data_IF_112402961949
#
_entry.id   IF_112402961949
#
_cell.length_a   1.000
_cell.length_b   1.000
_cell.length_c   1.000
_cell.angle_alpha   90.00
_cell.angle_beta   90.00
_cell.angle_gamma   90.00
#
_symmetry.space_group_name_H-M   'P 1'
#
loop_
_entity.id
_entity.type
_entity.pdbx_description
1 polymer ?
#
# COMPACT_ATOMS: atom_id res chain seq x y z
N UNK A 1 -13.13 7.54 18.80
CA UNK A 1 -11.92 7.11 17.46
C UNK A 1 -11.57 6.03 17.66
N UNK A 2 -11.44 4.99 16.47
CA UNK A 2 -10.70 4.01 16.42
C UNK A 2 -9.31 4.37 15.79
N UNK A 3 -8.29 4.36 16.52
CA UNK A 3 -6.89 4.27 16.07
C UNK A 3 -6.03 3.02 15.26
N UNK A 4 -6.17 3.29 14.02
CA UNK A 4 -4.69 2.43 12.98
C UNK A 4 -4.01 2.03 13.75
N UNK A 5 -2.98 0.87 13.51
CA UNK A 5 -1.96 0.63 13.75
C UNK A 5 -0.87 1.87 12.90
N UNK A 6 -1.24 2.59 12.00
CA UNK A 6 -0.29 3.47 11.32
C UNK A 6 -0.26 4.40 12.62
N UNK A 7 -1.52 5.56 13.10
CA UNK A 7 -1.39 6.31 14.05
C UNK A 7 -0.74 6.23 15.33
N UNK A 8 -1.16 4.73 15.62
CA UNK A 8 0.00 4.37 16.51
C UNK A 8 1.91 4.56 16.60
N UNK A 9 1.76 3.88 14.70
CA UNK A 9 3.15 3.97 14.95
C UNK A 9 3.30 5.15 14.23
N UNK A 10 2.48 6.73 13.99
CA UNK A 10 3.40 7.99 14.02
C UNK A 10 3.39 7.99 15.23
N UNK A 11 2.44 7.80 16.13
CA UNK A 11 2.33 8.50 17.38
C UNK A 11 4.06 8.29 18.20
N UNK A 12 4.45 6.38 18.25
CA UNK A 12 5.29 6.01 18.77
C UNK A 12 6.69 7.34 18.09
N UNK A 13 6.73 7.39 17.10
CA UNK A 13 7.84 7.85 16.33
C UNK A 13 8.30 9.57 17.30
N UNK A 14 6.69 10.29 16.89
CA UNK A 14 6.61 11.60 17.92
C UNK A 14 6.89 11.46 19.56
N UNK A 15 6.51 10.03 20.18
CA UNK A 15 6.78 10.63 21.29
C UNK A 15 7.65 9.93 21.68
N UNK A 16 8.29 8.69 21.37
CA UNK A 16 9.63 8.01 21.41
C UNK A 16 10.96 8.01 20.18
N UNK A 17 11.05 8.94 19.47
CA UNK A 17 11.96 8.66 18.08
C UNK A 17 12.88 7.45 18.35
N UNK A 18 13.41 6.79 19.25
CA UNK A 18 14.37 5.56 19.23
C UNK A 18 13.81 4.44 19.16
N UNK A 19 12.10 4.41 19.25
CA UNK A 19 11.75 3.16 19.93
C UNK A 19 11.79 2.72 18.47
N UNK A 20 11.75 1.16 18.28
CA UNK A 20 12.22 0.05 17.19
C UNK A 20 10.69 -0.01 17.17
N UNK A 21 10.04 0.55 16.04
CA UNK A 21 8.51 -0.56 15.07
C UNK A 21 8.64 -1.03 14.03
N UNK A 22 7.94 -2.38 14.29
CA UNK A 22 7.49 -3.43 14.04
C UNK A 22 6.27 -3.35 13.54
N UNK A 23 5.92 -3.17 12.06
CA UNK A 23 4.23 -3.93 11.57
C UNK A 23 4.00 -5.35 11.22
N UNK A 24 3.05 -5.86 11.86
CA UNK A 24 2.45 -7.07 11.83
C UNK A 24 1.39 -6.44 11.01
N UNK A 25 0.86 -7.14 9.50
CA UNK A 25 -0.27 -7.34 8.90
C UNK A 25 -0.56 -8.53 7.77
N UNK A 26 -1.96 -8.84 7.90
CA UNK A 26 -2.42 -9.40 6.64
C UNK A 26 -2.24 -9.15 5.36
N UNK A 27 -1.22 -9.27 4.78
CA UNK A 27 -0.90 -9.23 3.31
C UNK A 27 -2.17 -8.95 2.31
N UNK A 28 -2.86 -7.44 2.67
CA UNK A 28 -3.80 -7.58 1.30
C UNK A 28 -4.15 -6.32 0.78
N UNK A 29 -3.38 -5.13 1.33
CA UNK A 29 -3.44 -3.67 1.07
C UNK A 29 -2.06 -3.38 0.78
N UNK A 30 -1.71 -2.78 -0.77
CA UNK A 30 -0.74 -2.41 -0.96
C UNK A 30 -0.26 -0.67 -0.61
N UNK A 31 -1.46 -0.21 -1.06
CA UNK A 31 -1.98 1.51 -0.43
C UNK A 31 -1.53 1.65 0.97
N UNK A 32 -2.01 0.67 2.11
CA UNK A 32 -1.37 0.78 3.25
C UNK A 32 -0.38 0.46 3.76
N UNK A 33 0.54 -0.60 2.68
CA UNK A 33 1.98 -0.87 3.16
C UNK A 33 2.40 0.75 2.42
N UNK A 34 2.34 1.04 1.52
CA UNK A 34 3.22 2.48 0.68
C UNK A 34 2.75 3.47 1.96
N UNK A 35 1.63 3.49 2.47
CA UNK A 35 1.07 4.55 3.68
C UNK A 35 2.43 4.73 4.65
N UNK A 36 1.84 3.76 5.73
CA UNK A 36 2.90 3.43 6.71
C UNK A 36 4.71 3.41 6.15
N UNK A 37 5.32 3.13 5.66
CA UNK A 37 6.17 3.60 4.85
C UNK A 37 6.70 4.69 4.45
N UNK A 38 5.75 5.31 4.15
CA UNK A 38 5.78 7.08 3.80
C UNK A 38 5.98 7.73 5.06
N UNK A 39 4.69 7.63 6.43
CA UNK A 39 4.06 7.97 7.31
C UNK A 39 5.41 7.59 8.65
N UNK A 40 5.79 6.67 8.87
CA UNK A 40 6.24 5.84 10.12
C UNK A 40 7.88 5.50 9.76
N UNK A 41 8.05 4.98 8.56
CA UNK A 41 9.75 4.25 8.52
C UNK A 41 9.69 3.32 9.13
N UNK A 42 9.27 2.20 9.23
CA UNK A 42 9.19 1.29 10.34
C UNK A 42 10.36 0.25 10.27
N UNK A 43 10.63 0.01 11.33
CA UNK A 43 12.30 -0.83 11.52
C UNK A 43 12.05 -2.18 11.21
N UNK A 44 10.66 -2.93 10.59
CA UNK A 44 10.77 -4.01 10.20
C UNK A 44 8.87 -4.33 10.01
N UNK A 45 8.56 -5.00 9.19
CA UNK A 45 7.45 -5.39 8.74
C UNK A 45 7.63 -6.63 7.86
N UNK A 46 6.39 -7.49 9.05
CA UNK A 46 5.62 -9.02 8.90
C UNK A 46 4.61 -9.18 8.42
N UNK A 47 4.77 -10.22 7.35
CA UNK A 47 2.87 -10.39 7.01
C UNK A 47 3.01 -11.59 7.94
N UNK A 48 1.37 -11.36 8.63
CA UNK A 48 1.16 -12.24 9.76
C UNK A 48 1.15 -13.77 9.01
N UNK A 49 0.88 -14.31 7.98
CA UNK A 49 1.07 -15.59 7.50
C UNK A 49 2.45 -16.72 7.82
N UNK A 50 3.52 -15.54 7.75
CA UNK A 50 5.16 -16.06 7.80
C UNK A 50 5.89 -15.98 8.71
N UNK A 51 5.10 -15.87 10.07
CA UNK A 51 5.15 -15.25 11.61
C UNK A 51 5.31 -16.79 12.05
N UNK A 52 6.41 -17.04 12.84
CA UNK A 52 7.02 -17.92 13.60
C UNK A 52 7.65 -17.71 14.31
N UNK A 53 7.72 -19.05 15.80
CA UNK A 53 9.21 -18.70 16.62
C UNK A 53 10.25 -18.28 16.21
N UNK A 54 10.70 -18.73 14.89
CA UNK A 54 12.22 -18.24 14.66
C UNK A 54 12.29 -16.70 13.60
N UNK A 55 11.28 -16.79 12.74
CA UNK A 55 11.39 -15.38 12.39
C UNK A 55 10.82 -14.37 13.16
N UNK A 56 10.18 -14.67 14.19
CA UNK A 56 10.42 -13.16 15.75
C UNK A 56 11.47 -12.77 16.24
N UNK A 57 11.99 -14.42 16.31
CA UNK A 57 13.72 -14.22 17.03
C UNK A 57 13.93 -13.50 16.15
N UNK A 58 14.57 -14.25 14.82
CA UNK A 58 15.08 -13.12 13.99
C UNK A 58 14.70 -11.58 13.07
N UNK A 59 13.85 -11.47 13.60
CA UNK A 59 12.75 -10.19 13.25
C UNK A 59 13.68 -8.90 14.82
N UNK A 60 13.46 -9.52 15.77
CA UNK A 60 14.29 -8.86 16.93
C UNK A 60 15.41 -8.49 17.48
N UNK A 61 16.21 -9.08 17.13
CA UNK A 61 17.72 -9.52 16.83
C UNK A 61 17.98 -8.79 15.65
N UNK A 62 17.54 -9.12 14.44
CA UNK A 62 17.65 -7.90 13.22
C UNK A 62 17.47 -6.79 13.67
N UNK A 63 16.32 -6.16 14.13
CA UNK A 63 15.13 -4.56 14.41
C UNK A 63 16.49 -3.71 15.59
N UNK A 64 17.00 -4.65 16.57
CA UNK A 64 18.16 -4.53 17.42
C UNK A 64 19.28 -3.79 17.36
N UNK A 65 19.69 -4.59 16.32
CA UNK A 65 21.26 -4.35 15.65
C UNK A 65 21.44 -3.94 14.74
N UNK A 66 20.76 -4.16 13.81
CA UNK A 66 20.83 -3.39 12.13
C UNK A 66 19.75 -3.81 10.82
N UNK A 67 18.66 -2.82 11.47
CA UNK A 67 17.45 -2.64 10.88
C UNK A 67 17.28 -2.41 9.21
N UNK A 68 16.32 -2.43 8.80
CA UNK A 68 15.41 -2.79 8.66
C UNK A 68 15.30 -4.97 8.54
N UNK A 69 13.99 -5.43 9.06
CA UNK A 69 13.42 -6.76 8.94
C UNK A 69 12.15 -6.64 7.95
N UNK A 70 12.67 -7.57 7.14
CA UNK A 70 10.99 -7.88 6.34
C UNK A 70 11.32 -9.09 5.75
N UNK A 71 9.69 -9.86 6.36
CA UNK A 71 9.41 -11.14 5.79
C UNK A 71 9.20 -11.21 4.30
N UNK A 72 9.78 -12.35 3.49
CA UNK A 72 10.02 -12.98 2.12
C UNK A 72 8.41 -11.94 1.51
N UNK A 73 7.00 -12.07 2.03
CA UNK A 73 6.12 -11.29 1.39
C UNK A 73 5.84 -9.93 1.43
N UNK A 74 6.70 -9.76 2.47
CA UNK A 74 6.61 -8.27 2.74
C UNK A 74 8.23 -7.49 2.00
N UNK A 75 8.56 -7.92 1.88
CA UNK A 75 10.07 -7.28 0.74
C UNK A 75 9.70 -8.09 -0.44
N UNK A 76 8.72 -9.07 -1.09
CA UNK A 76 7.81 -8.79 -2.26
C UNK A 76 7.45 -7.51 -2.98
N UNK A 77 6.78 -7.23 -1.94
CA UNK A 77 5.14 -6.16 -1.51
C UNK A 77 6.33 -4.78 -2.21
N UNK A 78 7.15 -4.80 -1.08
CA UNK A 78 8.05 -3.57 -1.21
C UNK A 78 8.74 -3.57 -2.99
N UNK A 79 9.37 -4.22 -3.04
CA UNK A 79 10.56 -4.44 -3.68
C UNK A 79 9.52 -4.38 -5.38
N UNK A 80 8.43 -4.69 -5.43
CA UNK A 80 7.47 -4.65 -6.67
C UNK A 80 7.36 -2.69 -6.46
N UNK A 81 7.02 -2.38 -5.76
CA UNK A 81 6.55 -0.91 -5.58
C UNK A 81 7.92 0.29 -6.26
N UNK A 82 9.15 -0.49 -5.47
CA UNK A 82 10.32 0.12 -6.45
C UNK A 82 10.64 -0.17 -7.53
N UNK A 83 10.61 -1.14 -8.08
CA UNK A 83 10.51 -1.22 -9.70
C UNK A 83 9.25 -0.87 -10.60
N UNK A 84 8.71 -0.30 -9.96
CA UNK A 84 7.62 0.07 -11.18
C UNK A 84 7.87 1.47 -11.43
N UNK A 85 8.25 1.78 -12.25
CA UNK A 85 8.37 2.94 -13.20
C UNK A 85 7.28 3.73 -13.82
N UNK A 86 6.09 3.36 -13.40
CA UNK A 86 4.62 3.67 -13.79
C UNK A 86 4.34 5.16 -12.52
N UNK A 87 4.60 6.57 -12.71
CA UNK A 87 3.70 7.28 -12.05
C UNK A 87 2.36 7.42 -12.01
N UNK A 88 2.12 6.66 -10.86
CA UNK A 88 0.35 6.96 -10.33
C UNK A 88 0.62 7.96 -9.23
N UNK A 89 -0.46 9.22 -9.96
CA UNK A 89 -0.92 10.03 -8.05
C UNK A 89 -1.53 10.22 -7.57
N UNK A 90 -1.87 10.84 -6.54
CA UNK A 90 -2.75 10.39 -5.20
C UNK A 90 -3.98 10.40 -5.77
N UNK A 91 -4.45 10.92 -6.93
CA UNK A 91 -5.76 10.80 -7.47
C UNK A 91 -6.41 9.95 -7.77
N UNK A 92 -5.09 9.61 -8.59
CA UNK A 92 -5.46 8.16 -9.22
C UNK A 92 -5.10 7.09 -8.09
N UNK A 93 -4.62 6.74 -7.61
CA UNK A 93 -4.63 5.99 -6.22
C UNK A 93 -5.76 5.52 -5.72
N UNK A 94 -6.76 6.65 -5.25
CA UNK A 94 -7.78 7.07 -4.58
C UNK A 94 -9.00 6.64 -5.93
N UNK A 95 -8.84 6.76 -6.91
CA UNK A 95 -9.88 6.12 -7.76
C UNK A 95 -9.72 4.17 -8.25
N UNK A 96 -8.58 3.76 -8.11
CA UNK A 96 -7.71 2.61 -8.06
C UNK A 96 -8.91 2.09 -6.61
N UNK A 97 -8.33 2.67 -5.55
CA UNK A 97 -8.88 1.85 -4.22
C UNK A 97 -10.42 1.77 -4.56
N UNK A 98 -11.23 3.20 -4.64
CA UNK A 98 -12.65 3.11 -4.66
C UNK A 98 -12.94 1.92 -5.91
N UNK A 99 -12.57 2.01 -7.12
CA UNK A 99 -12.99 0.48 -7.86
C UNK A 99 -12.65 -0.37 -7.44
N UNK A 100 -11.52 -0.76 -6.57
CA UNK A 100 -11.21 -2.38 -5.68
C UNK A 100 -12.25 -2.63 -5.48
N UNK A 101 -13.02 -1.80 -4.24
CA UNK A 101 -13.78 -2.05 -3.57
C UNK A 101 -15.41 -2.22 -3.97
N UNK A 102 -15.56 -2.12 -5.31
CA UNK A 102 -16.38 -1.87 -6.28
C UNK A 102 -17.67 -1.02 -6.31
N UNK A 103 -16.78 0.52 -5.66
CA UNK A 103 -17.38 1.69 -5.95
C UNK A 103 -17.87 2.11 -7.93
N UNK A 104 -19.06 2.18 -7.80
CA UNK A 104 -19.15 2.83 -9.60
C UNK A 104 -18.49 4.27 -9.77
N UNK A 105 -18.12 4.27 -11.19
CA UNK A 105 -17.06 5.53 -11.34
C UNK A 105 -18.21 6.64 -11.09
N UNK A 106 -19.61 6.92 -10.91
CA UNK A 106 -20.71 7.57 -10.66
C UNK A 106 -20.43 8.32 -9.28
N UNK A 107 -20.20 7.17 -8.59
CA UNK A 107 -20.71 7.48 -7.45
C UNK A 107 -19.21 7.22 -6.39
N UNK A 108 -17.56 7.28 -6.95
CA UNK A 108 -16.10 7.80 -6.62
C UNK A 108 -15.83 9.48 -6.93
N UNK A 109 -16.46 10.39 -8.28
CA UNK A 109 -16.65 11.09 -8.21
C UNK A 109 -16.67 11.97 -7.07
N UNK A 110 -17.74 12.39 -6.38
CA UNK A 110 -18.21 12.93 -5.00
C UNK A 110 -17.02 12.47 -3.88
N UNK A 111 -16.65 11.77 -4.01
CA UNK A 111 -15.77 11.18 -2.70
C UNK A 111 -14.52 11.38 -2.75
N UNK A 112 -14.35 12.04 -4.41
CA UNK A 112 -12.39 12.59 -4.39
C UNK A 112 -12.79 13.89 -4.75
N UNK A 113 -13.82 14.58 -4.69
CA UNK A 113 -14.17 16.10 -5.02
C UNK A 113 -13.93 16.54 -6.35
N UNK A 114 -14.14 15.32 -7.13
CA UNK A 114 -14.04 15.42 -8.69
C UNK A 114 -15.41 15.17 -10.03
N UNK A 115 -15.21 15.78 -10.83
CA UNK A 115 -15.95 15.81 -11.79
C UNK A 115 -16.22 13.77 -12.65
N UNK A 116 -17.17 13.67 -12.54
CA UNK A 116 -17.61 12.28 -13.01
C UNK A 116 -16.74 12.45 -14.84
N UNK A 117 -16.62 13.17 -15.38
CA UNK A 117 -15.91 13.05 -16.42
C UNK A 117 -14.42 12.76 -16.13
N UNK A 118 -13.95 13.81 -15.08
CA UNK A 118 -12.47 13.29 -14.78
C UNK A 118 -12.15 12.19 -14.54
N UNK A 119 -13.23 11.53 -13.96
CA UNK A 119 -12.72 10.09 -13.33
C UNK A 119 -12.26 9.16 -14.57
N UNK A 120 -13.55 9.16 -15.39
CA UNK A 120 -13.50 8.47 -16.93
C UNK A 120 -12.09 9.18 -17.30
N UNK A 121 -11.69 10.08 -17.40
CA UNK A 121 -10.61 10.61 -18.39
C UNK A 121 -9.49 9.84 -17.42
N UNK A 122 -8.99 9.77 -15.82
CA UNK A 122 -8.18 9.32 -15.82
C UNK A 122 -8.21 7.57 -15.65
N UNK A 123 -8.69 7.07 -15.58
CA UNK A 123 -9.39 5.79 -15.87
C UNK A 123 -8.75 5.05 -17.34
N UNK A 124 -9.30 6.37 -18.32
CA UNK A 124 -8.79 5.58 -19.85
C UNK A 124 -7.11 5.83 -19.64
N UNK A 125 -6.37 6.95 -18.94
CA UNK A 125 -5.00 7.06 -18.96
C UNK A 125 -4.51 5.70 -17.77
N UNK A 126 -5.08 5.78 -17.01
CA UNK A 126 -4.69 4.45 -16.62
C UNK A 126 -4.19 2.82 -17.03
N UNK A 127 -5.43 3.02 -17.89
CA UNK A 127 -5.58 1.89 -18.46
C UNK A 127 -4.12 1.78 -19.43
N UNK A 128 -3.87 2.96 -20.33
CA UNK A 128 -3.03 3.39 -21.34
C UNK A 128 -1.37 3.10 -21.10
N UNK A 129 -1.50 3.60 -19.08
CA UNK A 129 -0.28 3.40 -18.77
C UNK A 129 0.36 2.02 -18.27
N UNK A 130 -1.28 1.21 -18.11
CA UNK A 130 -0.73 -0.12 -17.80
C UNK A 130 -0.52 -0.85 -18.77
N UNK A 131 -1.13 -0.51 -19.85
CA UNK A 131 -0.50 -1.31 -21.41
C UNK A 131 -1.93 -2.08 -21.65
N UNK A 132 -3.03 -1.72 -20.80
CA UNK A 132 -4.48 -2.40 -20.98
C UNK A 132 -4.89 -1.73 -22.59
N UNK A 133 -4.85 -2.15 -23.30
CA UNK A 133 -5.47 -1.78 -24.93
C UNK A 133 -7.06 -1.85 -25.26
N UNK A 134 -7.83 -2.87 -24.88
CA UNK A 134 -8.64 -3.40 -24.73
C UNK A 134 -9.43 -3.98 -22.76
N UNK A 135 -10.15 -3.45 -22.46
CA UNK A 135 -10.51 -4.31 -20.69
C UNK A 135 -11.16 -3.18 -20.35
N UNK A 136 -12.06 -4.15 -19.34
CA UNK A 136 -13.09 -3.38 -18.04
C UNK A 136 -12.46 -2.85 -17.07
N UNK A 137 -13.01 -2.28 -16.29
CA UNK A 137 -12.21 -1.62 -15.10
C UNK A 137 -11.78 -2.93 -13.81
N UNK A 138 -12.31 -4.03 -14.35
CA UNK A 138 -11.48 -5.35 -13.56
C UNK A 138 -10.42 -5.79 -14.21
N UNK A 139 -9.95 -5.59 -15.71
CA UNK A 139 -8.68 -5.83 -16.14
C UNK A 139 -8.05 -4.15 -15.31
N UNK A 140 -8.52 -2.97 -15.17
CA UNK A 140 -7.58 -2.19 -14.40
C UNK A 140 -6.88 -2.61 -13.18
N UNK A 141 -8.12 -2.96 -12.53
CA UNK A 141 -8.16 -3.43 -10.76
C UNK A 141 -7.09 -4.19 -11.27
N UNK A 142 -7.03 -5.23 -11.69
CA UNK A 142 -6.17 -6.67 -11.24
C UNK A 142 -4.58 -6.42 -12.14
N UNK A 143 -4.25 -5.14 -13.19
CA UNK A 143 -3.12 -4.85 -13.19
C UNK A 143 -2.62 -4.23 -12.11
N UNK A 144 -3.62 -2.76 -11.59
CA UNK A 144 -3.00 -2.11 -10.42
C UNK A 144 -2.40 -3.09 -9.19
N UNK A 145 -2.84 -4.41 -9.52
CA UNK A 145 -2.78 -5.19 -8.06
C UNK A 145 -1.57 -5.90 -8.15
N UNK A 146 -1.38 -6.20 -9.43
CA UNK A 146 -0.14 -6.70 -10.07
C UNK A 146 1.21 -6.20 -10.13
N UNK A 147 1.25 -4.52 -10.42
CA UNK A 147 1.88 -3.34 -9.93
C UNK A 147 2.07 -2.90 -8.64
N UNK A 148 1.12 -3.32 -7.85
CA UNK A 148 1.28 -2.87 -6.27
C UNK A 148 0.91 -1.36 -5.63
N UNK A 149 -0.16 -0.98 -6.63
CA UNK A 149 -0.75 0.02 -6.55
C UNK A 149 -2.18 0.17 -5.49
N UNK A 150 -2.78 -1.63 -5.50
CA UNK A 150 -3.77 -1.83 -4.94
C UNK A 150 -3.50 -3.12 -4.23
#
# INVERSE_FOLDING_TARGET
ENKSGEDLGILARQLVPESKVVFMSSFSDNLRINSIFKSVDPDGYMVKSEIDEKSLRAMVETVTTKPPYYTAGAFAAIRRRMTNDVVVDDLDKKILYYLSIGTRTKDIAPLISSATTTVESRKRQLKALFGIESGNDISLIEEARKKGFI
#
